data_IF_007457963426
#
_entry.id   IF_007457963426
#
_cell.length_a   1.000
_cell.length_b   1.000
_cell.length_c   1.000
_cell.angle_alpha   90.00
_cell.angle_beta   90.00
_cell.angle_gamma   90.00
#
_symmetry.space_group_name_H-M   'P 1'
#
loop_
_entity.id
_entity.type
_entity.pdbx_description
1 polymer ?
#
# COMPACT_ATOMS: atom_id res chain seq x y z
N UNK A 1 17.24 -5.98 -2.13
CA UNK A 1 16.31 -6.36 -1.52
C UNK A 1 15.95 -7.53 -2.53
N UNK A 2 15.27 -8.56 -2.90
CA UNK A 2 14.75 -9.65 -3.82
C UNK A 2 13.08 -9.73 -3.59
N UNK A 3 12.60 -9.87 -4.71
CA UNK A 3 11.28 -9.72 -3.97
C UNK A 3 11.12 -10.84 -2.97
N UNK A 4 11.44 -11.79 -3.15
CA UNK A 4 10.35 -12.83 -1.84
C UNK A 4 10.91 -12.40 -0.17
N UNK A 5 12.34 -11.68 -0.46
CA UNK A 5 12.58 -10.81 1.14
C UNK A 5 11.71 -9.47 1.33
N UNK A 6 11.08 -8.96 0.16
CA UNK A 6 10.33 -8.21 0.32
C UNK A 6 8.67 -8.43 1.07
N UNK A 7 8.33 -9.45 0.06
CA UNK A 7 7.26 -9.93 0.58
C UNK A 7 7.20 -10.51 1.66
N UNK A 8 8.23 -11.35 2.25
CA UNK A 8 8.36 -11.84 3.81
C UNK A 8 8.04 -11.04 4.64
N UNK A 9 8.79 -9.75 4.08
CA UNK A 9 8.96 -8.56 5.35
C UNK A 9 7.77 -7.89 5.32
N UNK A 10 7.29 -7.34 4.03
CA UNK A 10 5.53 -6.73 4.10
C UNK A 10 4.49 -7.94 4.76
N UNK A 11 4.86 -8.98 5.00
CA UNK A 11 3.48 -10.15 5.32
C UNK A 11 3.93 -9.82 6.98
N UNK A 12 5.31 -9.49 7.54
CA UNK A 12 5.68 -9.78 9.22
C UNK A 12 5.31 -8.45 9.14
N UNK A 13 5.62 -7.50 8.38
CA UNK A 13 5.04 -5.83 9.20
C UNK A 13 4.22 -5.52 9.47
N UNK A 14 3.28 -6.02 8.45
CA UNK A 14 1.72 -6.02 8.18
C UNK A 14 1.00 -6.23 9.78
N UNK A 15 1.21 -7.25 10.07
CA UNK A 15 0.53 -7.22 12.00
C UNK A 15 0.80 -6.44 13.01
N UNK A 16 1.41 -5.05 12.33
CA UNK A 16 2.52 -4.54 13.18
C UNK A 16 1.94 -2.97 13.13
N UNK A 17 1.04 -2.84 11.75
CA UNK A 17 1.00 -1.94 11.80
C UNK A 17 -0.98 -1.31 12.39
N UNK A 18 -0.77 -0.11 12.65
CA UNK A 18 -1.62 0.39 13.12
C UNK A 18 -2.52 1.43 11.89
N UNK A 19 -3.77 1.10 11.56
CA UNK A 19 -4.55 0.75 10.73
C UNK A 19 -5.46 2.59 11.09
N UNK A 20 -4.93 3.33 10.44
CA UNK A 20 -5.88 4.85 10.83
C UNK A 20 -6.99 5.02 10.09
N UNK A 21 -8.19 4.96 10.61
CA UNK A 21 -9.51 5.22 10.74
C UNK A 21 -9.76 6.41 9.81
N UNK A 22 -10.68 5.65 9.05
CA UNK A 22 -11.73 6.86 8.25
C UNK A 22 -12.81 7.06 9.01
N UNK A 23 -13.63 7.62 7.93
CA UNK A 23 -14.64 8.03 8.46
C UNK A 23 -15.74 7.21 9.67
N UNK A 24 -15.55 5.98 9.07
CA UNK A 24 -16.61 5.12 9.78
C UNK A 24 -15.75 3.67 9.76
N UNK A 25 -14.76 3.40 9.09
CA UNK A 25 -13.83 2.38 8.66
C UNK A 25 -12.56 2.36 8.26
N UNK A 26 -11.48 1.55 9.18
CA UNK A 26 -10.06 1.56 7.91
C UNK A 26 -10.27 1.88 6.67
N UNK A 27 -11.27 1.20 6.03
CA UNK A 27 -11.79 1.20 4.65
C UNK A 27 -11.91 2.24 3.88
N UNK A 28 -11.15 2.80 3.07
CA UNK A 28 -11.17 3.84 1.53
C UNK A 28 -11.80 3.05 0.33
N UNK A 29 -13.15 3.45 -0.07
CA UNK A 29 -13.25 3.44 -1.22
C UNK A 29 -13.03 3.94 -2.42
N UNK A 30 -11.83 3.21 -2.98
CA UNK A 30 -11.48 3.99 -4.37
C UNK A 30 -11.94 3.72 -5.83
N UNK A 31 -12.13 2.53 -6.01
CA UNK A 31 -13.21 1.56 -7.03
C UNK A 31 -12.23 0.93 -7.64
N UNK A 32 -12.33 -0.15 -8.81
CA UNK A 32 -11.64 -0.56 -9.83
C UNK A 32 -12.01 -1.07 -11.09
N UNK A 33 -11.19 -0.87 -11.85
CA UNK A 33 -11.33 -0.58 -13.39
C UNK A 33 -11.55 0.54 -13.60
N UNK A 34 -12.66 0.99 -14.80
CA UNK A 34 -13.42 1.67 -14.56
C UNK A 34 -13.75 3.05 -13.68
N UNK A 35 -14.20 2.35 -12.57
CA UNK A 35 -14.36 3.34 -11.93
C UNK A 35 -13.20 3.72 -10.71
N UNK A 36 -11.81 2.79 -10.90
CA UNK A 36 -11.00 3.40 -10.42
C UNK A 36 -10.56 4.97 -10.13
N UNK A 37 -10.70 5.57 -9.05
CA UNK A 37 -10.01 6.87 -8.65
C UNK A 37 -8.92 6.79 -8.26
N UNK A 38 -8.16 7.19 -9.67
CA UNK A 38 -6.60 7.50 -9.79
C UNK A 38 -6.18 8.68 -9.21
N UNK A 39 -7.05 9.85 -8.94
CA UNK A 39 -6.67 10.94 -8.48
C UNK A 39 -6.65 11.05 -6.92
N UNK A 40 -7.57 10.27 -6.48
CA UNK A 40 -8.15 10.13 -5.10
C UNK A 40 -6.84 9.27 -4.33
N UNK A 41 -6.42 7.90 -5.07
CA UNK A 41 -4.92 6.96 -4.71
C UNK A 41 -4.06 8.02 -4.96
N UNK A 42 -3.86 8.65 -5.69
CA UNK A 42 -2.29 9.68 -5.87
C UNK A 42 -2.34 10.62 -4.73
N UNK A 43 -3.51 10.84 -4.28
CA UNK A 43 -3.49 11.87 -3.30
C UNK A 43 -3.54 11.32 -1.58
N UNK A 44 -3.57 10.46 -1.76
CA UNK A 44 -3.57 9.55 -0.42
C UNK A 44 -1.71 8.89 -0.99
N UNK A 45 -1.18 8.30 -1.50
CA UNK A 45 0.21 8.39 -1.67
C UNK A 45 1.16 9.32 -1.39
N UNK A 46 0.84 10.96 -2.08
CA UNK A 46 1.45 12.16 -2.03
C UNK A 46 1.06 12.41 0.06
N UNK A 47 0.28 12.50 0.28
CA UNK A 47 0.32 12.53 1.87
C UNK A 47 0.61 11.73 2.72
N UNK A 48 0.78 10.59 2.60
CA UNK A 48 1.71 9.45 3.64
C UNK A 48 2.75 9.20 2.99
N UNK A 49 3.51 8.92 2.09
CA UNK A 49 4.39 8.67 1.49
C UNK A 49 5.71 9.84 1.25
N UNK A 50 5.16 10.57 0.66
CA UNK A 50 5.49 12.03 0.30
C UNK A 50 6.45 11.36 -1.30
N UNK A 51 7.52 11.85 -1.51
CA UNK A 51 8.24 11.82 -3.03
C UNK A 51 9.38 10.16 -2.60
N UNK A 52 8.65 9.24 -2.28
CA UNK A 52 10.15 7.99 -1.72
C UNK A 52 9.42 6.84 -3.07
N UNK A 53 10.58 6.37 -2.81
CA UNK A 53 10.35 4.89 -3.40
C UNK A 53 9.64 3.93 -2.60
N UNK A 54 8.70 3.09 -3.24
CA UNK A 54 7.57 2.67 -2.78
C UNK A 54 7.88 0.70 -3.45
N UNK A 55 7.68 0.05 -2.57
CA UNK A 55 7.24 -1.80 -2.72
C UNK A 55 5.47 -1.67 -2.94
N UNK A 56 5.55 -2.53 -4.25
CA UNK A 56 4.26 -2.86 -4.46
C UNK A 56 4.04 -4.41 -4.70
N UNK A 57 3.83 -5.15 -3.64
CA UNK A 57 3.90 -6.32 -3.54
C UNK A 57 2.65 -7.19 -3.83
N UNK A 58 2.30 -8.01 -4.54
CA UNK A 58 1.64 -8.95 -4.90
C UNK A 58 1.54 -10.12 -4.53
N UNK A 59 2.55 -11.07 -4.66
CA UNK A 59 3.04 -12.28 -4.28
C UNK A 59 4.67 -12.15 -4.30
N UNK A 60 4.76 -13.49 -3.76
CA UNK A 60 5.95 -13.88 -3.33
C UNK A 60 7.39 -13.83 -4.74
N UNK A 61 6.42 -13.68 -5.86
CA UNK A 61 7.38 -13.92 -7.01
C UNK A 61 7.13 -12.03 -7.78
N UNK A 62 6.30 -11.63 -7.26
CA UNK A 62 5.57 -10.16 -7.99
C UNK A 62 5.47 -9.13 -7.29
N UNK A 63 7.04 -8.32 -7.03
CA UNK A 63 7.31 -7.11 -6.55
C UNK A 63 7.72 -6.38 -7.49
N UNK A 64 6.99 -5.09 -7.39
CA UNK A 64 7.54 -3.69 -8.33
C UNK A 64 8.05 -2.68 -7.36
N UNK A 65 9.00 -1.85 -7.52
CA UNK A 65 9.37 -1.02 -7.18
C UNK A 65 9.22 0.17 -7.99
N UNK A 66 8.24 1.39 -7.70
CA UNK A 66 8.33 2.39 -8.20
C UNK A 66 8.41 3.69 -7.15
N UNK A 67 8.47 5.17 -8.03
CA UNK A 67 8.28 6.16 -7.02
C UNK A 67 6.99 6.40 -6.55
N UNK A 68 6.71 7.07 -5.97
CA UNK A 68 5.37 7.34 -5.15
C UNK A 68 4.97 8.34 -6.54
N UNK A 69 5.29 9.30 -7.17
CA UNK A 69 4.57 10.11 -7.79
C UNK A 69 3.70 8.99 -9.39
N UNK A 70 4.51 7.77 -9.55
CA UNK A 70 4.08 7.49 -10.11
C UNK A 70 3.16 6.27 -10.00
N UNK A 71 2.51 5.95 -8.76
CA UNK A 71 2.74 4.39 -7.85
C UNK A 71 0.79 4.39 -8.53
N UNK A 72 0.38 5.30 -8.34
CA UNK A 72 -1.29 5.40 -8.29
C UNK A 72 -2.09 4.52 -9.74
N UNK A 73 -1.31 5.19 -11.24
CA UNK A 73 -1.77 4.58 -12.20
C UNK A 73 -1.23 3.26 -12.16
N UNK A 74 -0.01 2.59 -11.75
CA UNK A 74 0.75 1.50 -11.57
C UNK A 74 -0.25 0.37 -11.03
N UNK A 75 -1.11 1.32 -9.36
CA UNK A 75 -1.86 0.44 -8.58
C UNK A 75 -2.92 0.05 -9.25
N UNK A 76 -3.74 0.83 -10.16
CA UNK A 76 -5.19 0.72 -11.21
C UNK A 76 -4.71 -0.45 -11.13
N UNK A 77 -4.11 -0.83 -12.36
CA UNK A 77 -3.50 -1.72 -13.38
C UNK A 77 -3.23 -3.46 -12.19
N UNK A 78 -2.41 -3.16 -11.47
CA UNK A 78 -2.01 -4.52 -10.21
C UNK A 78 -2.91 -4.74 -9.52
N UNK A 79 -3.85 -4.08 -8.86
CA UNK A 79 -5.04 -4.83 -7.61
C UNK A 79 -6.29 -5.23 -8.28
N UNK A 80 -6.84 -4.92 -9.47
CA UNK A 80 -7.89 -5.34 -10.61
C UNK A 80 -7.58 -6.77 -10.57
N UNK A 81 -6.34 -7.40 -10.43
CA UNK A 81 -6.44 -9.32 -10.36
C UNK A 81 -6.11 -9.81 -9.45
N UNK A 82 -5.69 -9.30 -8.30
CA UNK A 82 -4.67 -9.27 -6.99
C UNK A 82 -5.28 -8.51 -6.07
N UNK A 83 -4.76 -9.30 -4.76
CA UNK A 83 -4.73 -7.65 -3.48
C UNK A 83 -3.03 -7.37 -3.37
N UNK A 84 -3.17 -6.10 -3.48
CA UNK A 84 -1.90 -5.41 -3.20
C UNK A 84 -1.75 -4.86 -2.34
N UNK A 85 -0.09 -5.28 -1.92
CA UNK A 85 0.11 -4.06 -0.95
C UNK A 85 1.20 -3.23 -1.13
N UNK A 86 1.09 -2.18 -0.74
CA UNK A 86 1.96 -0.71 -1.02
C UNK A 86 2.72 -0.70 0.41
N UNK A 87 4.13 -0.76 0.01
CA UNK A 87 4.69 -0.18 1.76
C UNK A 87 5.78 0.74 1.21
N UNK A 88 6.39 1.41 2.00
CA UNK A 88 8.24 2.22 1.80
C UNK A 88 9.15 1.15 2.11
N UNK A 89 10.24 1.56 1.78
CA UNK A 89 11.37 0.20 2.38
C UNK A 89 11.57 0.11 3.44
N UNK A 90 11.24 0.80 4.48
CA UNK A 90 11.42 0.90 5.88
C UNK A 90 10.06 -0.25 6.90
N UNK A 91 8.84 -0.22 5.80
CA UNK A 91 8.15 -1.18 5.92
C UNK A 91 7.80 -0.65 7.60
N UNK A 92 7.30 0.73 7.74
CA UNK A 92 6.34 1.78 8.43
C UNK A 92 5.55 1.96 8.18
N UNK A 93 5.08 2.45 6.89
CA UNK A 93 3.95 3.10 6.21
C UNK A 93 3.67 1.86 5.32
N UNK A 94 2.28 1.39 5.39
CA UNK A 94 1.42 0.16 4.58
C UNK A 94 0.08 1.06 4.29
N UNK A 95 -0.61 0.46 2.50
CA UNK A 95 -0.99 0.43 2.36
C UNK A 95 -1.97 -0.81 1.53
N UNK A 96 -3.10 -1.16 2.14
CA UNK A 96 -3.58 -2.81 1.78
C UNK A 96 -4.95 -2.44 0.62
N UNK A 97 -4.54 -2.65 -0.94
CA UNK A 97 -5.83 -2.91 -1.34
C UNK A 97 -6.25 -4.18 -1.71
N UNK A 98 -7.56 -4.09 -1.88
CA UNK A 98 -8.79 -5.09 -2.49
C UNK A 98 -9.06 -5.48 -3.21
N UNK A 99 -9.52 -6.21 -4.05
CA UNK A 99 -9.94 -6.69 -5.38
C UNK A 99 -11.56 -6.26 -5.43
N UNK A 100 -11.79 -5.38 -4.42
CA UNK A 100 -13.20 -4.66 -3.97
C UNK A 100 -13.51 -3.40 -4.61
N UNK A 101 -12.33 -2.93 -4.66
CA UNK A 101 -12.02 -1.38 -5.15
C UNK A 101 -12.09 -0.67 -3.74
N UNK A 102 -11.43 -1.72 -2.54
CA UNK A 102 -11.67 -0.72 -1.18
C UNK A 102 -9.58 -0.95 -0.72
N UNK A 103 -9.12 0.35 -0.11
CA UNK A 103 -7.67 0.15 -0.04
C UNK A 103 -8.00 0.75 2.19
N UNK A 104 -6.94 0.30 2.38
CA UNK A 104 -6.55 1.21 3.64
C UNK A 104 -5.05 1.22 4.18
N UNK A 105 -4.84 2.48 5.24
CA UNK A 105 -4.20 2.75 5.01
C UNK A 105 -3.53 2.44 6.80
N UNK A 106 -1.95 2.57 7.09
CA UNK A 106 -1.84 2.50 8.49
C UNK A 106 -0.46 2.48 8.76
N UNK A 107 0.54 3.23 9.66
CA UNK A 107 1.54 2.70 10.25
C UNK A 107 1.96 2.41 11.33
N UNK A 108 3.17 2.01 11.40
CA UNK A 108 4.05 1.56 12.74
C UNK A 108 4.20 2.90 13.06
N UNK A 109 4.28 2.72 14.46
CA UNK A 109 4.57 3.08 15.41
C UNK A 109 5.61 2.80 15.71
N UNK A 110 6.68 3.30 15.50
CA UNK A 110 8.14 2.59 16.35
C UNK A 110 7.96 2.87 18.05
N UNK A 111 7.26 1.95 18.37
CA UNK A 111 6.89 2.15 20.11
C UNK A 111 8.97 2.35 20.47
N UNK A 112 9.33 3.02 21.17
CA UNK A 112 11.15 3.13 21.46
C UNK A 112 10.85 1.67 22.35
N UNK A 113 11.79 1.07 21.98
CA UNK A 113 11.64 -0.34 23.18
C UNK A 113 12.14 -0.08 24.32
N UNK A 114 11.09 -0.42 25.25
CA UNK A 114 11.51 -0.64 26.73
C UNK A 114 12.06 -1.66 27.26
#
# INVERSE_FOLDING_TARGET
MDAKNIFIASGRYLKYIQWVPGDRTEWHYVGVGDDYDENKVDAFIQCHFGTVELFLVLDRHRVQICQAANAAPVIGLLFSENGLTVCNRDFTKMMVFKKIGVMKYGERHDSPLH
#
